data_IF_872695466556
#
_entry.id   IF_872695466556
#
_cell.length_a   1.000
_cell.length_b   1.000
_cell.length_c   1.000
_cell.angle_alpha   90.00
_cell.angle_beta   90.00
_cell.angle_gamma   90.00
#
_symmetry.space_group_name_H-M   'P 1'
#
loop_
_entity.id
_entity.type
_entity.pdbx_description
1 polymer ?
#
# COMPACT_ATOMS: atom_id res chain seq x y z
N UNK A 1 -8.13 12.15 -9.97
CA UNK A 1 -7.27 10.75 -11.23
C UNK A 1 -7.20 9.32 -10.92
N UNK A 2 -7.87 8.31 -12.22
CA UNK A 2 -8.02 7.09 -10.52
C UNK A 2 -6.63 6.10 -11.05
N UNK A 3 -6.87 6.32 -9.35
CA UNK A 3 -5.15 6.02 -8.53
C UNK A 3 -5.22 4.51 -8.89
N UNK A 4 -4.46 4.02 -10.19
CA UNK A 4 -4.12 2.76 -10.09
C UNK A 4 -3.72 2.11 -11.73
N UNK A 5 -3.94 3.17 -12.74
CA UNK A 5 -2.71 2.48 -14.00
C UNK A 5 -1.26 2.25 -13.59
N UNK A 6 -0.76 2.38 -12.52
CA UNK A 6 0.67 1.86 -12.29
C UNK A 6 0.07 0.63 -11.85
N UNK A 7 -0.36 0.12 -10.82
CA UNK A 7 -0.68 -1.02 -10.58
C UNK A 7 -0.48 -1.80 -11.97
N UNK A 8 -1.70 -1.62 -12.75
CA UNK A 8 -2.23 -2.49 -13.70
C UNK A 8 -0.99 -2.40 -15.32
N UNK A 9 0.14 -1.34 -15.27
CA UNK A 9 1.32 -1.61 -15.93
C UNK A 9 2.15 -2.55 -14.91
N UNK A 10 2.62 -2.01 -14.23
CA UNK A 10 3.08 -3.28 -13.76
C UNK A 10 3.15 -4.79 -13.25
N UNK A 11 1.84 -4.76 -13.61
CA UNK A 11 1.28 -6.76 -13.61
C UNK A 11 1.52 -6.45 -15.34
N UNK A 12 1.44 -5.66 -15.91
CA UNK A 12 1.65 -6.51 -17.70
C UNK A 12 3.02 -6.43 -17.42
N UNK A 13 3.73 -5.76 -17.41
CA UNK A 13 5.25 -5.86 -17.75
C UNK A 13 5.76 -6.87 -17.11
N UNK A 14 5.47 -7.34 -15.25
CA UNK A 14 5.78 -8.71 -14.85
C UNK A 14 5.32 -10.21 -15.37
N UNK A 15 3.63 -9.59 -15.82
CA UNK A 15 3.17 -10.63 -17.05
C UNK A 15 3.91 -11.39 -18.30
N UNK A 16 4.78 -9.85 -18.60
CA UNK A 16 5.51 -10.22 -20.13
C UNK A 16 6.40 -10.84 -19.87
N UNK A 17 7.49 -10.66 -18.32
CA UNK A 17 8.21 -11.11 -18.33
C UNK A 17 9.03 -11.92 -17.47
N UNK A 18 7.41 -12.80 -17.45
CA UNK A 18 6.82 -14.38 -16.38
C UNK A 18 7.14 -15.56 -17.69
N UNK A 19 6.18 -14.64 -18.79
CA UNK A 19 6.23 -15.39 -20.08
C UNK A 19 7.13 -15.97 -20.90
N UNK A 20 8.48 -14.81 -20.68
CA UNK A 20 9.34 -15.37 -21.16
C UNK A 20 10.42 -16.13 -20.75
N UNK A 21 10.39 -16.23 -19.62
CA UNK A 21 11.57 -16.54 -18.55
C UNK A 21 10.98 -18.50 -18.39
N UNK A 22 9.82 -19.15 -18.78
CA UNK A 22 9.24 -19.84 -18.69
C UNK A 22 8.98 -20.25 -16.98
N UNK A 23 8.52 -19.44 -16.23
CA UNK A 23 8.02 -19.76 -14.79
C UNK A 23 6.84 -20.04 -14.59
N UNK A 24 6.27 -21.09 -15.03
CA UNK A 24 4.87 -21.80 -14.56
C UNK A 24 4.44 -22.17 -13.44
N UNK A 25 5.26 -21.90 -11.98
CA UNK A 25 4.86 -22.08 -11.12
C UNK A 25 4.31 -20.81 -10.35
N UNK A 26 4.72 -19.90 -10.37
CA UNK A 26 4.12 -18.33 -9.94
C UNK A 26 3.53 -18.05 -10.46
N UNK A 27 1.84 -18.26 -10.08
CA UNK A 27 0.49 -17.98 -9.98
C UNK A 27 0.42 -16.29 -10.21
N UNK A 28 -0.64 -16.50 -11.30
CA UNK A 28 -0.88 -14.96 -12.13
C UNK A 28 -1.06 -13.94 -11.32
N UNK A 29 -0.25 -12.98 -11.55
CA UNK A 29 -0.28 -11.41 -10.26
C UNK A 29 -2.09 -11.37 -10.22
N UNK A 30 -2.63 -10.63 -9.26
CA UNK A 30 -4.09 -10.57 -8.76
C UNK A 30 -4.10 -8.92 -9.83
N UNK A 31 -5.88 -9.08 -10.48
CA UNK A 31 -6.03 -7.79 -10.66
C UNK A 31 -6.90 -6.78 -9.69
N UNK A 32 -6.93 -7.77 -8.35
CA UNK A 32 -7.36 -6.59 -7.31
C UNK A 32 -6.91 -7.07 -6.09
N UNK A 33 -7.39 -6.71 -5.00
CA UNK A 33 -7.04 -7.28 -3.39
C UNK A 33 -7.11 -8.72 -3.30
N UNK A 34 -6.07 -9.30 -3.64
CA UNK A 34 -6.08 -10.85 -3.07
C UNK A 34 -5.63 -10.36 -1.61
N UNK A 35 -6.25 -10.98 -1.19
CA UNK A 35 -5.28 -11.27 0.25
C UNK A 35 -4.77 -12.32 0.47
N UNK A 36 -4.63 -13.59 -0.03
CA UNK A 36 -4.04 -14.93 0.28
C UNK A 36 -2.65 -14.97 -1.09
N UNK A 37 -2.65 -13.94 -1.53
CA UNK A 37 -1.42 -14.08 -2.16
C UNK A 37 -0.23 -14.12 -1.83
N UNK A 38 0.72 -15.44 -2.36
CA UNK A 38 1.38 -15.55 -1.42
C UNK A 38 2.74 -15.11 -1.46
N UNK A 39 2.94 -13.87 -1.60
CA UNK A 39 4.37 -13.14 -2.55
C UNK A 39 4.85 -12.09 -1.46
N UNK A 40 5.89 -12.59 -0.59
CA UNK A 40 6.20 -11.20 0.49
C UNK A 40 5.53 -9.67 -0.15
N UNK A 41 6.70 -9.99 -0.78
CA UNK A 41 6.47 -8.24 -1.44
C UNK A 41 5.32 -7.50 -1.68
N UNK A 42 4.10 -8.35 -2.58
CA UNK A 42 3.05 -8.05 -2.09
C UNK A 42 2.32 -7.64 -0.61
N UNK A 43 2.63 -8.95 -0.13
CA UNK A 43 2.18 -8.56 1.43
C UNK A 43 2.40 -7.64 2.11
N UNK A 44 4.14 -7.21 1.98
CA UNK A 44 4.57 -5.95 2.77
C UNK A 44 4.02 -4.53 1.86
N UNK A 45 3.88 -4.47 1.12
CA UNK A 45 3.21 -3.26 -0.27
C UNK A 45 1.50 -3.24 0.97
N UNK A 46 0.79 -3.86 0.78
CA UNK A 46 -0.43 -4.02 1.71
C UNK A 46 -0.23 -3.57 3.31
N UNK A 47 1.14 -4.15 3.98
CA UNK A 47 1.29 -3.51 5.07
C UNK A 47 1.66 -2.15 4.91
N UNK A 48 2.23 -1.65 4.40
CA UNK A 48 2.72 -0.09 4.47
C UNK A 48 1.51 0.61 3.61
N UNK A 49 0.59 0.30 2.79
CA UNK A 49 -0.87 1.11 2.79
C UNK A 49 -1.56 1.36 3.79
N UNK A 50 -1.80 0.01 4.96
CA UNK A 50 -2.61 0.07 6.48
C UNK A 50 -1.77 1.50 7.25
N UNK A 51 -0.16 1.53 7.37
CA UNK A 51 0.40 2.05 8.13
C UNK A 51 0.20 3.59 7.93
N UNK A 52 -0.03 3.74 6.27
CA UNK A 52 -0.22 4.91 5.52
C UNK A 52 -1.35 5.32 6.81
N UNK A 53 -2.52 4.61 5.97
CA UNK A 53 -4.08 4.61 6.61
C UNK A 53 -3.92 5.10 7.81
N UNK A 54 -3.37 4.61 8.84
CA UNK A 54 -3.38 5.24 10.09
C UNK A 54 -3.00 6.56 10.77
N UNK A 55 -1.93 6.80 9.36
CA UNK A 55 -1.16 7.70 9.41
C UNK A 55 -2.19 9.14 9.47
N UNK A 56 -3.00 8.97 8.39
CA UNK A 56 -4.21 9.45 7.72
C UNK A 56 -4.74 9.23 8.38
N UNK A 57 -5.56 8.93 9.36
CA UNK A 57 -6.76 8.39 10.39
C UNK A 57 -6.21 9.70 11.28
N UNK A 58 -4.58 9.43 12.04
CA UNK A 58 -4.58 10.35 13.15
C UNK A 58 -4.36 11.32 12.67
N UNK A 59 -3.37 12.12 11.51
CA UNK A 59 -2.87 13.12 11.62
C UNK A 59 -4.33 14.56 10.71
N UNK A 60 -5.22 13.43 9.66
CA UNK A 60 -5.71 14.35 9.02
C UNK A 60 -5.46 14.69 7.50
N UNK A 61 -6.39 15.14 7.06
CA UNK A 61 -5.76 15.66 5.16
C UNK A 61 -4.58 16.40 4.96
N UNK A 62 -4.11 17.19 6.54
CA UNK A 62 -2.75 18.30 6.77
C UNK A 62 -1.26 17.53 6.77
N UNK A 63 -1.43 15.73 5.98
CA UNK A 63 -0.01 15.86 6.37
C UNK A 63 1.29 16.25 5.49
N UNK A 64 2.39 17.10 5.58
CA UNK A 64 3.36 17.46 5.18
C UNK A 64 4.10 16.69 4.28
N UNK A 65 4.11 15.43 4.43
CA UNK A 65 4.99 14.35 3.84
C UNK A 65 4.28 13.21 4.61
N UNK A 66 3.77 12.55 3.32
CA UNK A 66 3.03 11.50 3.87
C UNK A 66 4.43 10.02 3.82
N UNK A 67 4.07 9.09 4.19
CA UNK A 67 4.66 7.69 5.06
C UNK A 67 5.26 7.19 4.09
N UNK A 68 4.17 7.23 2.52
CA UNK A 68 4.83 6.91 1.04
C UNK A 68 5.96 7.59 0.32
N UNK A 69 6.05 9.42 0.57
CA UNK A 69 6.76 10.11 0.23
C UNK A 69 8.43 9.90 0.93
N UNK A 70 8.48 9.42 1.74
CA UNK A 70 9.88 9.23 2.30
C UNK A 70 10.18 7.93 2.47
N UNK A 71 9.38 6.89 2.55
CA UNK A 71 9.76 5.63 2.67
C UNK A 71 9.36 4.43 1.68
N UNK A 72 8.69 5.04 0.83
CA UNK A 72 8.01 3.99 -0.58
C UNK A 72 9.09 3.18 -0.87
N UNK A 73 9.84 4.08 -1.44
CA UNK A 73 11.56 3.65 -2.38
C UNK A 73 11.93 2.88 -1.39
N UNK A 74 12.80 3.12 -0.40
CA UNK A 74 13.48 2.11 0.48
C UNK A 74 12.66 0.79 0.98
N UNK A 75 11.39 0.88 1.35
CA UNK A 75 9.96 -0.16 1.98
C UNK A 75 10.43 -0.76 0.40
N UNK A 76 9.57 -0.57 -0.61
CA UNK A 76 10.09 -1.74 -1.73
C UNK A 76 11.10 -2.02 -2.05
N UNK A 77 12.50 -1.50 -1.44
CA UNK A 77 14.19 -1.86 -2.23
C UNK A 77 15.03 -3.16 -0.64
N UNK A 78 14.85 -1.92 0.46
CA UNK A 78 15.49 -2.95 1.79
C UNK A 78 14.23 -2.74 3.01
N UNK A 79 13.11 -4.00 2.84
CA UNK A 79 12.08 -4.03 4.21
C UNK A 79 12.69 -4.02 5.41
N UNK A 80 13.89 -5.02 5.70
CA UNK A 80 14.08 -4.99 6.55
C UNK A 80 15.07 -4.23 7.98
N UNK A 81 15.76 -2.93 7.00
CA UNK A 81 15.83 -1.67 7.65
C UNK A 81 15.03 -0.77 8.13
N UNK A 82 13.71 -0.65 7.12
CA UNK A 82 13.07 0.36 7.24
C UNK A 82 11.75 0.31 7.74
N UNK A 83 11.20 -0.92 7.40
CA UNK A 83 9.68 -1.47 8.68
C UNK A 83 9.97 -1.12 9.77
N UNK A 84 11.16 -1.55 10.00
CA UNK A 84 11.17 -1.69 11.92
C UNK A 84 10.86 -0.07 12.17
N UNK A 85 11.26 1.09 11.50
CA UNK A 85 10.92 2.62 11.67
C UNK A 85 9.37 2.82 11.36
N UNK A 86 9.06 2.16 10.05
CA UNK A 86 7.53 2.01 9.81
C UNK A 86 6.44 2.12 10.78
N UNK A 87 6.82 0.33 11.42
CA UNK A 87 5.74 -0.16 12.33
C UNK A 87 6.29 0.59 13.85
N UNK A 88 6.85 1.58 14.22
CA UNK A 88 7.19 1.76 15.31
C UNK A 88 6.38 3.39 15.13
N UNK A 89 6.99 4.11 13.89
CA UNK A 89 5.84 5.34 13.66
C UNK A 89 4.29 5.13 14.07
N UNK A 90 4.10 3.69 13.12
CA UNK A 90 2.96 3.66 12.92
C UNK A 90 2.09 3.24 14.22
N UNK A 91 2.60 2.57 14.86
CA UNK A 91 2.28 2.23 16.38
C UNK A 91 1.86 3.45 17.25
N UNK A 92 2.35 4.57 17.02
CA UNK A 92 2.27 6.06 17.54
C UNK A 92 1.10 5.92 16.65
N UNK A 93 0.68 6.31 15.71
CA UNK A 93 -0.50 6.47 14.82
C UNK A 93 -1.96 5.93 15.73
N UNK A 94 -1.56 4.64 15.41
CA UNK A 94 -2.72 3.88 15.46
C UNK A 94 -2.66 4.40 17.58
N UNK A 95 -2.22 4.45 17.78
CA UNK A 95 -2.79 5.16 20.00
C UNK A 95 -3.22 6.19 19.61
N UNK A 96 -2.98 6.75 18.38
CA UNK A 96 -3.52 8.40 18.44
C UNK A 96 -5.51 8.09 17.78
N UNK A 97 -5.18 7.13 17.20
CA UNK A 97 -6.56 6.73 16.20
C UNK A 97 -7.29 6.04 17.27
N UNK A 98 -6.83 5.37 18.10
CA UNK A 98 -7.65 4.81 18.93
C UNK A 98 -8.14 6.00 20.30
N UNK A 99 -7.43 6.97 20.60
CA UNK A 99 -8.16 7.68 21.65
C UNK A 99 -9.26 8.50 20.69
N UNK A 100 -8.76 9.27 19.64
CA UNK A 100 -9.78 9.94 18.66
C UNK A 100 -11.23 9.06 17.77
N UNK A 101 -11.22 7.99 17.67
CA UNK A 101 -11.35 7.17 16.58
C UNK A 101 -11.22 5.49 16.80
N UNK A 102 -12.20 5.00 18.04
CA UNK A 102 -11.73 3.49 18.64
C UNK A 102 -12.08 3.13 16.91
N UNK A 103 -13.29 2.67 16.45
CA UNK A 103 -13.90 1.89 15.69
C UNK A 103 -12.87 1.47 14.31
N UNK A 104 -12.00 2.72 14.00
CA UNK A 104 -11.18 3.02 13.05
C UNK A 104 -10.12 2.19 13.28
N UNK A 105 -9.71 2.66 14.75
CA UNK A 105 -8.54 1.74 15.09
C UNK A 105 -8.25 -0.05 15.05
N UNK A 106 -9.98 -0.44 15.46
CA UNK A 106 -10.18 -1.56 15.10
C UNK A 106 -10.34 -2.27 13.51
N UNK A 107 -10.68 -1.68 13.15
CA UNK A 107 -10.64 -2.16 11.71
C UNK A 107 -8.83 -2.30 11.36
N UNK A 108 -8.18 -1.14 11.26
CA UNK A 108 -6.95 -1.28 10.77
C UNK A 108 -6.03 -2.02 11.68
N UNK A 109 -6.07 -2.30 12.96
CA UNK A 109 -5.63 -3.21 14.02
C UNK A 109 -5.59 -4.54 13.06
N UNK A 110 -7.55 -5.28 12.95
CA UNK A 110 -7.48 -6.55 12.54
C UNK A 110 -7.02 -6.26 11.00
N UNK A 111 -6.55 -5.43 10.17
CA UNK A 111 -6.31 -5.67 8.88
C UNK A 111 -4.60 -5.76 9.18
N UNK A 112 -3.90 -5.16 9.99
CA UNK A 112 -2.66 -5.71 10.25
C UNK A 112 -2.28 -6.95 10.69
N UNK A 113 -3.19 -7.05 12.09
CA UNK A 113 -3.15 -9.33 12.13
C UNK A 113 -3.15 -9.65 11.07
N UNK A 114 -4.15 -9.64 9.95
CA UNK A 114 -4.11 -10.34 9.12
C UNK A 114 -3.18 -10.29 7.76
N UNK A 115 -2.12 -9.30 7.98
CA UNK A 115 -1.13 -9.33 7.14
C UNK A 115 -0.03 -9.91 7.63
N UNK A 116 0.27 -9.95 9.31
CA UNK A 116 1.39 -10.40 9.73
C UNK A 116 0.88 -11.80 9.83
N UNK A 117 -0.06 -12.54 9.45
CA UNK A 117 -0.57 -13.36 10.05
C UNK A 117 -0.19 -14.44 8.55
N UNK A 118 0.22 -13.73 7.61
CA UNK A 118 0.51 -14.19 6.06
C UNK A 118 1.58 -13.68 5.77
N UNK A 119 2.90 -13.02 6.59
CA UNK A 119 4.25 -12.50 6.17
C UNK A 119 4.73 -13.85 6.58
N UNK A 120 5.45 -14.99 6.55
CA UNK A 120 6.13 -15.84 6.72
C UNK A 120 7.80 -15.37 6.97
N UNK A 121 8.08 -15.77 7.77
CA UNK A 121 9.74 -15.79 7.61
C UNK A 121 10.41 -16.41 6.85
N UNK A 122 11.34 -15.76 6.28
CA UNK A 122 12.04 -16.34 5.16
C UNK A 122 13.46 -17.01 5.54
N UNK A 123 13.32 -17.23 7.27
CA UNK A 123 15.22 -17.21 7.89
C UNK A 123 15.27 -16.90 9.12
N UNK A 124 16.29 -16.19 9.39
CA UNK A 124 16.29 -16.22 10.93
C UNK A 124 15.76 -14.54 11.53
N UNK A 125 15.71 -14.06 9.98
CA UNK A 125 15.06 -12.23 9.99
C UNK A 125 13.72 -12.85 9.49
N UNK A 126 12.74 -11.92 10.13
CA UNK A 126 11.14 -12.33 9.80
C UNK A 126 11.13 -11.21 8.32
N UNK A 127 11.95 -10.34 8.02
CA UNK A 127 11.85 -9.67 6.86
C UNK A 127 12.92 -9.77 6.15
N UNK A 128 12.95 -9.76 4.75
CA UNK A 128 14.45 -10.05 3.64
C UNK A 128 14.68 -8.66 3.84
N UNK A 129 16.31 -8.81 3.73
CA UNK A 129 17.06 -7.77 3.15
C UNK A 129 16.94 -6.71 2.70
N UNK A 130 16.77 -7.60 1.32
CA UNK A 130 16.59 -6.96 0.20
C UNK A 130 15.12 -7.75 -0.27
N UNK A 131 14.63 -6.91 -1.64
CA UNK A 131 14.07 -7.14 -2.56
C UNK A 131 13.77 -7.28 -3.89
N UNK A 132 13.97 -8.75 -4.79
CA UNK A 132 14.19 -8.60 -5.93
C UNK A 132 13.36 -8.13 -6.76
N UNK A 133 13.57 -7.22 -8.05
CA UNK A 133 12.68 -6.18 -8.77
C UNK A 133 11.26 -6.48 -8.72
N UNK A 134 11.19 -8.01 -9.28
CA UNK A 134 9.92 -8.58 -9.48
C UNK A 134 8.84 -8.19 -8.09
N UNK A 135 9.58 -8.45 -7.21
CA UNK A 135 8.86 -8.28 -5.37
C UNK A 135 8.57 -6.86 -5.30
N UNK A 136 9.69 -6.29 -5.92
CA UNK A 136 9.19 -4.78 -5.80
C UNK A 136 8.27 -4.33 -6.45
N UNK A 137 7.94 -4.65 -7.81
CA UNK A 137 6.54 -3.79 -8.53
C UNK A 137 5.59 -4.88 -8.10
N UNK A 138 6.09 -6.39 -7.19
CA UNK A 138 4.71 -6.82 -6.42
C UNK A 138 4.26 -6.11 -5.26
N UNK A 139 5.38 -5.55 -4.44
CA UNK A 139 5.15 -4.56 -3.54
C UNK A 139 4.02 -3.42 -4.12
N UNK A 140 4.94 -2.84 -4.80
CA UNK A 140 3.66 -1.31 -5.17
C UNK A 140 2.30 -1.65 -5.40
N UNK A 141 2.10 -3.03 -6.18
CA UNK A 141 0.92 -3.32 -6.49
C UNK A 141 -0.11 -3.98 -5.85
N UNK A 142 0.58 -4.93 -4.43
CA UNK A 142 -0.43 -4.71 -3.25
C UNK A 142 -0.49 -3.65 -2.26
N UNK A 143 0.52 -2.56 -2.40
CA UNK A 143 -0.22 -1.20 -2.19
C UNK A 143 -1.12 -0.87 -2.57
N UNK A 144 -1.11 -0.53 -3.57
CA UNK A 144 -1.84 0.38 -4.42
C UNK A 144 -3.76 -0.78 -4.54
N UNK A 145 -3.57 -1.86 -4.49
CA UNK A 145 -4.60 -2.55 -4.16
C UNK A 145 -5.64 -2.52 -3.04
N UNK A 146 -4.28 -2.51 -1.93
CA UNK A 146 -4.99 -2.11 -0.57
C UNK A 146 -5.08 -0.75 -0.02
N UNK A 147 -4.59 -0.19 -1.05
CA UNK A 147 -4.99 1.69 -0.83
C UNK A 147 -6.44 1.90 -0.99
N UNK A 148 -6.68 1.54 -2.35
CA UNK A 148 -7.52 1.38 -3.07
C UNK A 148 -8.94 0.69 -2.38
N UNK A 149 -8.62 -0.19 -1.67
CA UNK A 149 -9.83 -0.51 -0.86
C UNK A 149 -10.14 0.31 0.17
N UNK A 150 -11.39 0.00 0.44
CA UNK A 150 -12.12 1.04 1.57
C UNK A 150 -12.23 -0.04 3.02
N UNK A 151 -11.58 0.53 3.51
CA UNK A 151 -11.31 0.42 5.07
C UNK A 151 -12.34 1.09 6.38
N UNK A 152 -13.44 0.66 6.09
CA UNK A 152 -14.72 1.05 6.88
C UNK A 152 -15.64 1.71 6.03
N UNK A 153 -16.41 0.94 5.15
CA UNK A 153 -17.17 1.32 4.65
C UNK A 153 -18.33 0.50 4.05
N UNK A 154 -19.67 0.42 3.92
CA UNK A 154 -20.25 -0.96 3.07
C UNK A 154 -19.78 -1.07 2.05
N UNK A 155 -19.90 -2.11 1.18
CA UNK A 155 -19.13 -2.35 0.38
C UNK A 155 -19.84 -1.34 -0.69
N UNK A 156 -19.14 -0.63 -1.35
CA UNK A 156 -19.15 0.04 -2.90
C UNK A 156 -19.95 1.72 -2.39
N UNK A 157 -20.06 2.66 -3.64
CA UNK A 157 -20.59 3.83 -3.60
C UNK A 157 -19.17 5.03 -2.93
N UNK A 158 -19.39 6.05 -3.63
CA UNK A 158 -18.36 7.51 -3.49
C UNK A 158 -16.97 7.65 -4.00
N UNK A 159 -16.84 7.85 -5.31
CA UNK A 159 -16.23 8.39 -6.51
C UNK A 159 -15.36 9.66 -5.40
N UNK A 160 -13.28 9.66 -6.02
CA UNK A 160 -12.92 10.56 -6.17
C UNK A 160 -13.02 11.75 -5.67
N UNK A 161 -13.27 12.09 -4.49
CA UNK A 161 -13.26 13.76 -4.22
C UNK A 161 -11.63 14.76 -4.30
N UNK A 162 -10.79 14.07 -4.93
CA UNK A 162 -9.17 14.81 -5.75
C UNK A 162 -9.63 15.39 -6.63
N UNK A 163 -9.93 15.93 -6.95
CA UNK A 163 -10.14 17.01 -8.60
C UNK A 163 -9.40 18.41 -8.06
N UNK A 164 -7.82 18.23 -8.55
CA UNK A 164 -7.21 19.86 -8.48
C UNK A 164 -8.67 20.79 -9.23
N UNK A 165 -8.90 21.63 -8.07
CA UNK A 165 -9.66 23.09 -8.63
C UNK A 165 -9.08 23.41 -9.88
N UNK A 166 -9.91 23.38 -10.94
CA UNK A 166 -9.64 24.44 -12.21
C UNK A 166 -10.06 25.66 -12.01
N UNK A 167 -9.92 26.71 -11.18
CA UNK A 167 -10.82 27.77 -10.82
C UNK A 167 -9.39 29.19 -12.25
N UNK A 168 -10.15 29.32 -13.35
CA UNK A 168 -10.18 30.30 -14.09
C UNK A 168 -9.16 30.99 -14.63
N UNK A 169 -8.98 30.91 -15.76
CA UNK A 169 -8.45 31.75 -16.74
C UNK A 169 -9.41 32.18 -17.60
N UNK A 170 -10.12 33.37 -17.24
CA UNK A 170 -11.78 34.53 -18.34
C UNK A 170 -10.35 35.08 -19.08
N UNK A 171 -10.18 34.88 -19.85
CA UNK A 171 -9.99 36.17 -21.04
C UNK A 171 -10.22 37.43 -20.96
N UNK A 172 -9.17 38.35 -21.00
CA UNK A 172 -9.27 39.84 -21.16
C UNK A 172 -8.70 39.78 -22.64
N UNK A 173 -9.90 39.66 -23.42
CA UNK A 173 -9.88 40.77 -24.77
C UNK A 173 -10.70 42.31 -24.19
N UNK A 174 -9.55 43.15 -24.17
CA UNK A 174 -9.15 44.35 -24.85
C UNK A 174 -8.37 45.08 -25.12
#
# INVERSE_FOLDING_TARGET
PATGWHAAVLRAVLRRARRGANRSDKGDIPVSLDRDYPNIGYQLGRLFAVYELAQRAALGPGVKASMRDRYFGAASATPAGIFAVIIRNGQNHLANVRKKKPGWAAVIEKELEEIFGRIIPAGPLSLPRSLPLEHQAEFAIGYYHQRRERIGGPAGAVADQDAPDAADTAETEE
#
